data_IF_353546350220
#
_entry.id   IF_353546350220
#
_cell.length_a   1.000
_cell.length_b   1.000
_cell.length_c   1.000
_cell.angle_alpha   90.00
_cell.angle_beta   90.00
_cell.angle_gamma   90.00
#
_symmetry.space_group_name_H-M   'P 1'
#
loop_
_entity.id
_entity.type
_entity.pdbx_description
1 polymer ?
#
# COMPACT_ATOMS: atom_id res chain seq x y z
N UNK A 1 -8.04 55.46 2.31
CA UNK A 1 -8.76 53.45 2.62
C UNK A 1 -8.92 52.93 1.74
N UNK A 2 -10.19 53.33 0.65
CA UNK A 2 -11.34 53.28 -0.04
C UNK A 2 -10.33 53.34 -1.39
N UNK A 3 -9.76 54.10 -1.76
CA UNK A 3 -8.59 54.22 -3.61
C UNK A 3 -7.95 53.15 -3.27
N UNK A 4 -7.18 52.88 -1.83
CA UNK A 4 -6.12 52.19 -2.00
C UNK A 4 -6.36 50.52 -2.31
N UNK A 5 -7.70 49.97 -1.63
CA UNK A 5 -8.05 48.77 -1.13
C UNK A 5 -8.74 48.66 -3.15
N UNK A 6 -9.20 49.46 -3.65
CA UNK A 6 -9.65 49.09 -5.24
C UNK A 6 -8.25 49.11 -6.47
N UNK A 7 -7.51 49.83 -5.99
CA UNK A 7 -5.98 49.70 -6.66
C UNK A 7 -5.38 48.17 -6.70
N UNK A 8 -5.45 47.27 -5.12
CA UNK A 8 -5.01 46.09 -4.64
C UNK A 8 -5.68 45.26 -4.90
N UNK A 9 -7.32 45.51 -5.57
CA UNK A 9 -8.24 44.78 -6.33
C UNK A 9 -7.93 44.27 -8.06
N UNK A 10 -7.56 45.35 -8.52
CA UNK A 10 -7.37 45.63 -9.76
C UNK A 10 -5.79 44.65 -10.03
N UNK A 11 -5.11 44.56 -9.04
CA UNK A 11 -3.75 43.73 -9.96
C UNK A 11 -3.89 42.74 -9.79
N UNK A 12 -3.99 41.20 -10.60
CA UNK A 12 -3.82 40.41 -10.46
C UNK A 12 -3.17 39.54 -9.98
N UNK A 13 -1.95 40.05 -9.43
CA UNK A 13 -1.09 38.97 -8.18
C UNK A 13 -1.52 39.06 -7.01
N UNK A 14 -1.82 40.76 -6.85
CA UNK A 14 -2.19 41.08 -4.92
C UNK A 14 -3.41 40.75 -4.85
N UNK A 15 -4.41 40.14 -5.74
CA UNK A 15 -6.06 40.14 -5.33
C UNK A 15 -5.78 38.56 -5.75
N UNK A 16 -4.74 37.51 -6.17
CA UNK A 16 -5.05 36.37 -6.32
C UNK A 16 -5.01 35.54 -4.86
N UNK A 17 -5.92 34.73 -4.62
CA UNK A 17 -6.23 34.22 -3.82
C UNK A 17 -5.55 32.41 -3.43
N UNK A 18 -4.51 31.79 -2.76
CA UNK A 18 -4.26 30.62 -3.21
C UNK A 18 -5.67 29.85 -4.08
N UNK A 19 -5.24 28.42 -4.74
CA UNK A 19 -5.89 27.81 -5.31
C UNK A 19 -6.78 26.92 -4.22
N UNK A 20 -7.88 26.82 -3.85
CA UNK A 20 -8.69 25.82 -2.51
C UNK A 20 -8.30 24.51 -3.16
N UNK A 21 -8.79 23.12 -2.44
CA UNK A 21 -8.88 22.42 -2.95
C UNK A 21 -10.40 22.29 -3.26
N UNK A 22 -9.61 21.12 -4.79
CA UNK A 22 -11.16 21.40 -5.91
C UNK A 22 -12.26 20.18 -5.07
N UNK A 23 -13.47 20.42 -4.57
CA UNK A 23 -14.20 19.62 -3.85
C UNK A 23 -15.41 19.82 -5.55
N UNK A 24 -15.33 17.98 -5.45
CA UNK A 24 -16.12 17.46 -6.79
C UNK A 24 -15.43 16.93 -7.92
N UNK A 25 -16.26 17.06 -8.82
CA UNK A 25 -15.62 15.77 -10.58
C UNK A 25 -14.33 16.71 -10.56
N UNK A 26 -13.38 15.96 -10.98
CA UNK A 26 -11.76 16.30 -11.48
C UNK A 26 -11.70 16.98 -12.75
N UNK A 27 -11.67 18.18 -12.86
CA UNK A 27 -11.56 18.99 -14.22
C UNK A 27 -10.16 19.66 -14.01
N UNK A 28 -9.68 19.61 -15.36
CA UNK A 28 -8.64 20.40 -15.66
C UNK A 28 -7.04 19.65 -15.28
N UNK A 29 -7.03 18.46 -15.04
CA UNK A 29 -5.75 17.76 -14.94
C UNK A 29 -6.04 17.10 -13.02
N UNK A 30 -7.37 17.85 -12.67
CA UNK A 30 -7.22 18.01 -11.16
C UNK A 30 -7.82 16.58 -10.95
N UNK A 31 -7.68 15.71 -9.64
CA UNK A 31 -8.43 14.12 -9.34
C UNK A 31 -8.97 14.88 -8.11
N UNK A 32 -10.42 14.72 -8.99
CA UNK A 32 -11.59 14.87 -8.10
C UNK A 32 -12.03 13.83 -7.01
N UNK A 33 -12.40 14.43 -6.09
CA UNK A 33 -12.93 13.39 -4.89
C UNK A 33 -14.34 12.47 -5.31
N UNK A 34 -14.26 11.23 -5.44
CA UNK A 34 -15.53 10.54 -5.77
C UNK A 34 -16.66 10.55 -6.85
N UNK A 35 -16.21 11.65 -7.73
CA UNK A 35 -17.29 11.11 -9.07
C UNK A 35 -16.78 10.53 -10.10
N UNK A 36 -16.09 9.66 -10.35
CA UNK A 36 -15.46 8.36 -11.02
C UNK A 36 -15.65 6.95 -10.36
N UNK A 37 -16.72 6.14 -11.80
CA UNK A 37 -16.15 4.82 -11.17
C UNK A 37 -15.01 4.20 -10.98
N UNK A 38 -14.11 4.63 -11.07
CA UNK A 38 -12.43 4.01 -10.85
C UNK A 38 -12.66 4.32 -8.85
N UNK A 39 -12.69 5.99 -8.85
CA UNK A 39 -12.69 5.97 -6.85
C UNK A 39 -13.91 5.42 -6.78
N UNK A 40 -15.26 4.91 -7.13
CA UNK A 40 -15.96 4.29 -7.09
C UNK A 40 -15.43 2.70 -5.92
N UNK A 41 -15.00 1.69 -7.25
CA UNK A 41 -14.99 0.65 -6.81
C UNK A 41 -13.20 0.58 -6.47
N UNK A 42 -12.19 1.81 -6.00
CA UNK A 42 -11.27 2.03 -5.30
C UNK A 42 -11.85 1.96 -3.46
N UNK A 43 -13.29 2.60 -3.61
CA UNK A 43 -13.60 2.69 -2.00
C UNK A 43 -14.57 1.50 -1.60
N UNK A 44 -14.80 1.06 -2.67
CA UNK A 44 -15.62 -0.57 -2.61
C UNK A 44 -14.38 -1.55 -2.12
N UNK A 45 -13.12 -1.55 -2.42
CA UNK A 45 -12.46 -2.19 -2.95
C UNK A 45 -11.75 -2.10 -1.32
N UNK A 46 -11.42 -0.49 -0.91
CA UNK A 46 -10.68 -0.49 0.29
C UNK A 46 -11.01 -0.85 1.19
N UNK A 47 -12.53 -0.83 1.09
CA UNK A 47 -13.57 -1.86 2.09
C UNK A 47 -13.11 -3.27 2.50
N UNK A 48 -12.76 -3.82 1.66
CA UNK A 48 -12.67 -5.07 1.42
C UNK A 48 -11.23 -6.06 1.54
N UNK A 49 -10.37 -4.57 2.11
CA UNK A 49 -8.69 -5.45 1.70
C UNK A 49 -8.66 -5.70 3.08
N UNK A 50 -8.82 -6.63 3.75
CA UNK A 50 -8.44 -7.43 5.00
C UNK A 50 -6.83 -7.46 5.19
N UNK A 51 -6.42 -7.92 3.37
CA UNK A 51 -5.13 -8.02 3.07
C UNK A 51 -4.35 -7.34 3.20
N UNK A 52 -4.02 -5.69 3.35
CA UNK A 52 -3.38 -5.05 2.96
C UNK A 52 -2.19 -4.36 4.39
N UNK A 53 -2.64 -5.47 5.37
CA UNK A 53 -2.29 -4.97 6.48
C UNK A 53 -0.98 -6.26 7.27
N UNK A 54 -1.32 -7.17 6.34
CA UNK A 54 -0.35 -8.55 7.31
C UNK A 54 0.86 -8.45 6.09
N UNK A 55 2.14 -8.31 7.03
CA UNK A 55 3.36 -8.34 6.22
C UNK A 55 3.23 -9.41 5.64
N UNK A 56 3.90 -9.10 4.17
CA UNK A 56 4.35 -10.86 3.86
C UNK A 56 5.00 -11.98 3.98
N UNK A 57 6.08 -11.32 5.21
CA UNK A 57 6.55 -12.75 5.88
C UNK A 57 5.59 -13.18 6.81
N UNK A 58 4.74 -12.79 7.04
CA UNK A 58 4.04 -13.22 8.38
C UNK A 58 2.72 -14.07 7.71
N UNK A 59 2.20 -13.55 6.54
CA UNK A 59 1.14 -14.45 5.82
C UNK A 59 2.24 -15.24 5.22
N UNK A 60 3.42 -15.53 4.56
CA UNK A 60 4.13 -17.07 4.49
C UNK A 60 4.05 -17.72 5.92
N UNK A 61 4.51 -17.31 7.13
CA UNK A 61 4.71 -17.89 8.52
C UNK A 61 3.20 -18.82 9.12
N UNK A 62 2.50 -17.94 8.94
CA UNK A 62 1.12 -18.59 9.28
C UNK A 62 0.71 -19.39 8.44
N UNK A 63 1.00 -20.07 7.05
CA UNK A 63 0.65 -21.42 6.31
C UNK A 63 1.98 -22.07 6.73
N UNK A 64 3.15 -21.76 7.00
CA UNK A 64 3.95 -23.08 7.36
C UNK A 64 3.50 -24.04 8.49
N UNK A 65 3.03 -24.20 9.01
CA UNK A 65 1.85 -25.20 10.00
C UNK A 65 1.33 -26.08 9.05
N UNK A 66 0.40 -25.59 8.25
CA UNK A 66 -0.74 -26.37 7.34
C UNK A 66 -0.02 -26.81 6.49
N UNK A 67 1.15 -26.18 6.06
CA UNK A 67 1.59 -27.08 4.74
C UNK A 67 2.98 -27.92 5.80
N UNK A 68 3.44 -28.19 6.80
CA UNK A 68 3.71 -29.16 7.51
C UNK A 68 2.89 -30.73 7.72
N UNK A 69 1.69 -30.02 8.21
CA UNK A 69 0.86 -31.04 8.56
C UNK A 69 0.35 -32.08 7.59
N UNK A 70 0.01 -31.12 6.03
CA UNK A 70 -0.61 -31.81 5.23
C UNK A 70 -0.11 -31.56 3.95
N UNK A 71 1.03 -32.55 3.86
CA UNK A 71 1.74 -31.75 2.48
C UNK A 71 1.05 -32.58 0.89
N UNK A 72 0.62 -31.45 0.43
CA UNK A 72 0.11 -32.10 -1.24
C UNK A 72 0.63 -32.14 -2.39
N UNK A 73 1.36 -30.75 -2.54
CA UNK A 73 1.78 -30.64 -4.18
C UNK A 73 3.01 -31.07 -4.13
N UNK A 74 4.26 -30.56 -3.47
CA UNK A 74 5.45 -30.74 -3.64
C UNK A 74 5.85 -30.79 -2.45
N UNK A 75 5.94 -30.97 -1.89
CA UNK A 75 6.79 -31.54 -0.04
C UNK A 75 6.92 -33.37 -0.54
N UNK A 76 5.82 -34.20 -0.58
CA UNK A 76 6.05 -35.46 -0.54
C UNK A 76 7.28 -35.86 -1.71
N UNK A 77 7.43 -35.02 -2.78
CA UNK A 77 8.47 -35.48 -3.68
C UNK A 77 9.24 -34.96 -3.56
N UNK A 78 10.07 -34.16 -2.80
CA UNK A 78 11.35 -33.44 -2.46
C UNK A 78 11.89 -34.17 -1.17
N UNK A 79 10.56 -34.82 -0.02
CA UNK A 79 11.29 -35.10 1.47
C UNK A 79 12.40 -36.87 0.75
N UNK A 80 12.00 -37.37 -0.24
CA UNK A 80 12.10 -39.22 -0.92
C UNK A 80 13.52 -38.42 -1.80
N UNK A 81 13.60 -37.35 -2.33
CA UNK A 81 14.24 -37.08 -3.09
C UNK A 81 15.45 -35.99 -2.90
N UNK A 82 15.43 -35.16 -1.98
CA UNK A 82 16.45 -34.25 -1.35
C UNK A 82 17.58 -35.21 -0.79
N UNK A 83 18.58 -34.80 -1.19
CA UNK A 83 19.89 -35.49 -0.08
C UNK A 83 20.16 -34.42 0.80
N UNK A 84 20.79 -35.20 1.51
CA UNK A 84 20.85 -34.99 3.19
C UNK A 84 22.40 -34.01 2.90
N UNK A 85 21.73 -32.47 3.18
CA UNK A 85 23.02 -32.03 3.52
C UNK A 85 24.29 -31.93 4.25
N UNK A 86 25.41 -31.80 4.06
CA UNK A 86 26.60 -32.55 4.81
C UNK A 86 27.22 -31.00 5.59
N UNK A 87 26.43 -29.93 6.19
CA UNK A 87 26.91 -28.89 6.88
C UNK A 87 27.72 -29.15 7.57
N UNK A 88 28.99 -28.18 8.06
CA UNK A 88 29.74 -27.96 9.27
C UNK A 88 28.10 -28.23 10.13
N UNK A 89 27.74 -28.89 11.91
CA UNK A 89 27.26 -28.02 12.72
C UNK A 89 27.87 -26.87 12.83
N UNK A 90 26.80 -25.96 12.78
CA UNK A 90 27.30 -24.44 13.18
C UNK A 90 27.04 -24.37 15.04
N UNK A 91 28.73 -23.90 15.27
CA UNK A 91 29.04 -23.53 16.38
C UNK A 91 28.14 -22.95 17.09
N UNK A 92 27.44 -22.96 17.95
CA UNK A 92 26.73 -22.20 18.99
C UNK A 92 27.41 -20.92 19.60
N UNK A 93 27.49 -20.37 18.50
CA UNK A 93 28.34 -18.98 18.44
C UNK A 93 27.42 -18.17 19.81
N UNK A 94 27.22 -18.40 21.18
CA UNK A 94 27.09 -18.39 22.42
C UNK A 94 28.33 -17.45 22.83
N UNK A 95 28.42 -16.37 22.43
CA UNK A 95 29.68 -15.88 23.15
C UNK A 95 29.80 -14.02 22.47
N UNK A 96 28.73 -13.48 22.88
CA UNK A 96 28.74 -12.05 23.62
C UNK A 96 27.42 -11.29 23.81
#
# INVERSE_FOLDING_TARGET
MKRRREKERADPKLSHKPETPAPGKGVGGRIGTGSSLGSYVRKIRAVENVDLDEDPREALLKYDKSAKENPFWIAPAYMGTQPKPLFQEAEDSDED
#
